data_IF_485672488847
#
_entry.id   IF_485672488847
#
_cell.length_a   1.000
_cell.length_b   1.000
_cell.length_c   1.000
_cell.angle_alpha   90.00
_cell.angle_beta   90.00
_cell.angle_gamma   90.00
#
_symmetry.space_group_name_H-M   'P 1'
#
loop_
_entity.id
_entity.type
_entity.pdbx_description
1 polymer ?
#
# COMPACT_ATOMS: atom_id res chain seq x y z
N UNK A 1 56.24 46.61 42.27
CA UNK A 1 55.77 45.68 42.62
C UNK A 1 54.94 45.19 41.62
N UNK A 2 55.16 43.41 40.71
CA UNK A 2 54.32 43.32 39.69
C UNK A 2 53.76 42.37 40.13
N UNK A 3 52.60 42.97 39.42
CA UNK A 3 51.43 41.71 39.73
C UNK A 3 51.40 40.74 38.11
N UNK A 4 51.40 39.46 38.33
CA UNK A 4 51.34 38.48 37.13
C UNK A 4 49.67 38.22 36.80
N UNK A 5 49.49 38.62 35.71
CA UNK A 5 48.11 37.66 35.24
C UNK A 5 48.25 36.45 34.64
N UNK A 6 47.56 35.28 35.39
CA UNK A 6 47.76 34.28 34.51
C UNK A 6 46.02 33.81 34.20
N UNK A 7 46.18 34.10 32.92
CA UNK A 7 44.86 33.02 32.09
C UNK A 7 45.08 31.66 31.46
N UNK A 8 44.09 31.07 32.76
CA UNK A 8 44.10 29.66 32.18
C UNK A 8 42.76 29.09 30.82
N UNK A 9 43.74 28.53 30.10
CA UNK A 9 42.95 28.47 28.69
C UNK A 9 42.73 26.73 29.08
N UNK A 10 41.67 27.07 29.14
CA UNK A 10 40.75 25.39 29.29
C UNK A 10 40.06 24.88 27.63
N UNK A 11 41.23 23.79 27.26
CA UNK A 11 40.62 23.15 26.46
C UNK A 11 39.70 22.26 26.22
N UNK A 12 38.98 22.30 26.10
CA UNK A 12 37.95 20.93 26.02
C UNK A 12 37.96 20.53 24.77
N UNK A 13 38.00 18.98 25.31
CA UNK A 13 38.56 17.57 24.28
C UNK A 13 36.95 17.30 23.62
N UNK A 14 36.55 17.75 22.65
CA UNK A 14 35.57 17.30 22.13
C UNK A 14 35.83 15.57 21.81
N UNK A 15 35.83 14.60 22.45
CA UNK A 15 35.56 13.41 22.04
C UNK A 15 34.67 13.40 20.80
N UNK A 16 35.21 13.11 19.73
CA UNK A 16 33.73 12.79 18.95
C UNK A 16 33.44 10.75 18.68
N UNK A 17 32.83 10.39 19.43
CA UNK A 17 32.04 9.26 19.46
C UNK A 17 31.35 8.99 18.55
N UNK A 18 32.50 8.45 17.32
CA UNK A 18 31.61 7.77 16.54
C UNK A 18 31.06 6.20 16.57
N UNK A 19 29.84 6.40 16.65
CA UNK A 19 29.32 5.24 17.05
C UNK A 19 28.96 4.58 15.57
N UNK A 20 30.32 2.98 15.46
CA UNK A 20 29.59 2.05 14.78
C UNK A 20 28.10 2.05 14.83
N UNK A 21 27.09 2.17 13.73
CA UNK A 21 25.45 2.09 13.58
C UNK A 21 25.66 0.59 14.02
N UNK A 22 25.56 0.24 15.11
CA UNK A 22 24.95 -1.44 15.32
C UNK A 22 23.48 -1.10 15.09
N UNK A 23 23.08 -2.26 13.91
CA UNK A 23 21.92 -2.47 13.57
C UNK A 23 20.62 -2.36 14.75
N UNK A 24 19.16 -1.24 15.25
CA UNK A 24 18.36 -1.58 16.42
C UNK A 24 17.99 -3.36 16.19
N UNK A 25 17.77 -3.21 17.28
CA UNK A 25 17.63 -4.64 17.62
C UNK A 25 15.93 -5.55 16.70
N UNK A 26 15.23 -4.17 16.69
CA UNK A 26 14.20 -3.91 15.82
C UNK A 26 14.12 -4.06 14.50
N UNK A 27 15.25 -4.05 13.86
CA UNK A 27 15.82 -3.26 11.92
C UNK A 27 14.95 -4.94 11.83
N UNK A 28 15.48 -6.00 12.03
CA UNK A 28 14.74 -7.20 11.37
C UNK A 28 13.69 -7.50 11.46
N UNK A 29 12.12 -7.22 11.87
CA UNK A 29 10.87 -6.92 12.47
C UNK A 29 10.60 -6.09 11.18
N UNK A 30 11.07 -5.12 10.12
CA UNK A 30 10.38 -4.43 9.60
C UNK A 30 9.88 -4.94 8.32
N UNK A 31 8.53 -4.73 7.80
CA UNK A 31 8.17 -5.45 6.59
C UNK A 31 7.92 -3.94 5.29
N UNK A 32 8.25 -2.73 5.80
CA UNK A 32 8.27 -2.10 4.62
C UNK A 32 9.59 -2.05 4.06
N UNK A 33 9.00 -1.90 2.56
CA UNK A 33 9.88 -2.47 1.42
C UNK A 33 11.13 -0.78 2.11
N UNK A 34 12.18 -1.18 1.29
CA UNK A 34 13.51 -0.43 1.89
C UNK A 34 13.29 0.50 0.24
N UNK A 35 12.70 0.57 -1.29
CA UNK A 35 12.16 1.14 -2.06
C UNK A 35 10.72 1.19 -2.49
N UNK A 36 10.47 1.99 -3.20
CA UNK A 36 9.19 1.85 -4.30
C UNK A 36 9.52 1.01 -5.33
N UNK A 37 10.38 0.27 -5.94
CA UNK A 37 10.64 -0.28 -7.01
C UNK A 37 11.13 -2.14 -6.16
N UNK A 38 9.70 -3.00 -6.50
CA UNK A 38 10.23 -4.06 -5.05
C UNK A 38 10.42 -5.11 -6.60
N UNK A 39 11.40 -5.80 -6.20
CA UNK A 39 11.54 -7.05 -7.11
C UNK A 39 10.47 -8.46 -6.14
N UNK A 40 10.35 -9.60 -6.56
CA UNK A 40 9.95 -10.55 -5.90
C UNK A 40 11.27 -11.44 -5.01
N UNK A 41 11.17 -11.72 -4.11
CA UNK A 41 12.31 -12.71 -3.67
C UNK A 41 12.71 -14.20 -3.99
N UNK A 42 11.43 -14.63 -5.08
CA UNK A 42 11.50 -16.02 -5.42
C UNK A 42 10.64 -15.98 -6.13
N UNK A 43 10.31 -17.28 -7.17
CA UNK A 43 9.47 -17.70 -7.81
C UNK A 43 8.88 -18.85 -6.85
N UNK A 44 7.24 -18.95 -6.37
CA UNK A 44 6.60 -19.58 -5.62
C UNK A 44 6.63 -21.35 -6.59
N UNK A 45 6.35 -21.08 -7.90
CA UNK A 45 6.19 -21.96 -8.87
C UNK A 45 5.56 -22.05 -10.18
N UNK A 46 5.52 -22.82 -10.82
CA UNK A 46 5.30 -23.12 -12.27
C UNK A 46 4.61 -23.96 -12.86
N UNK A 47 3.96 -24.38 -13.82
CA UNK A 47 3.42 -24.63 -14.26
C UNK A 47 3.67 -25.50 -15.49
N UNK A 48 3.03 -26.41 -16.29
CA UNK A 48 3.30 -26.48 -17.95
C UNK A 48 5.16 -26.35 -18.41
N UNK A 49 5.02 -26.02 -20.06
CA UNK A 49 6.12 -26.03 -20.10
C UNK A 49 6.78 -24.61 -19.93
N UNK A 50 7.97 -24.07 -18.94
CA UNK A 50 8.59 -23.49 -18.10
C UNK A 50 9.55 -23.88 -17.68
N UNK A 51 10.67 -23.19 -18.44
CA UNK A 51 12.17 -23.18 -17.77
C UNK A 51 12.31 -21.79 -16.95
N UNK A 52 13.06 -22.39 -16.01
CA UNK A 52 12.96 -21.07 -14.38
C UNK A 52 14.44 -20.91 -14.19
N UNK A 53 15.39 -19.60 -14.02
CA UNK A 53 16.70 -19.70 -13.84
C UNK A 53 16.49 -18.65 -12.84
N UNK A 54 16.36 -18.74 -11.44
CA UNK A 54 16.65 -18.02 -10.38
C UNK A 54 15.50 -16.98 -10.41
N UNK A 55 15.25 -16.07 -10.82
CA UNK A 55 14.25 -15.08 -10.75
C UNK A 55 13.56 -15.03 -12.55
N UNK A 56 14.06 -15.22 -13.53
CA UNK A 56 13.78 -15.45 -14.93
C UNK A 56 13.40 -16.71 -15.21
N UNK A 57 12.36 -16.21 -16.10
CA UNK A 57 11.71 -17.46 -16.69
C UNK A 57 11.40 -17.40 -18.01
N UNK A 58 11.60 -18.51 -19.10
CA UNK A 58 10.46 -18.73 -20.60
C UNK A 58 9.70 -19.57 -19.90
N UNK A 59 8.21 -18.81 -20.49
CA UNK A 59 6.99 -19.67 -20.49
C UNK A 59 6.66 -19.71 -21.89
N UNK A 60 6.49 -21.24 -21.92
CA UNK A 60 5.74 -21.41 -23.76
C UNK A 60 4.51 -22.15 -23.54
N UNK A 61 3.98 -22.30 -24.25
CA UNK A 61 2.93 -23.51 -24.44
C UNK A 61 1.18 -22.88 -23.56
N UNK A 62 0.43 -22.95 -24.18
CA UNK A 62 -0.85 -22.65 -23.90
C UNK A 62 -1.22 -23.66 -22.42
N UNK A 63 -1.45 -22.25 -21.13
CA UNK A 63 -1.58 -22.75 -20.08
C UNK A 63 -0.37 -22.77 -19.14
N UNK A 64 0.40 -22.42 -19.57
CA UNK A 64 1.88 -22.10 -18.66
C UNK A 64 1.74 -21.14 -18.06
N UNK A 65 2.61 -21.49 -16.89
CA UNK A 65 2.26 -20.53 -15.44
C UNK A 65 3.43 -20.77 -14.44
N UNK A 66 3.92 -19.04 -14.19
CA UNK A 66 4.55 -18.93 -13.24
C UNK A 66 4.16 -18.12 -12.48
N UNK A 67 4.58 -18.14 -11.03
CA UNK A 67 4.26 -17.37 -10.22
C UNK A 67 5.28 -16.82 -9.39
N UNK A 68 5.81 -15.50 -9.02
CA UNK A 68 6.26 -14.66 -8.44
C UNK A 68 6.22 -14.74 -6.68
N UNK A 69 6.83 -14.50 -5.85
CA UNK A 69 6.87 -14.48 -4.42
C UNK A 69 7.25 -13.02 -4.06
N UNK A 70 6.75 -12.01 -3.73
CA UNK A 70 7.24 -10.94 -3.00
C UNK A 70 7.93 -10.96 -1.51
N UNK A 71 7.50 -12.33 -1.23
CA UNK A 71 8.12 -12.90 0.73
C UNK A 71 7.06 -12.26 1.73
N UNK A 72 6.70 -10.49 0.96
CA UNK A 72 5.67 -9.67 1.80
C UNK A 72 4.32 -9.29 1.29
N UNK A 73 3.50 -8.59 1.47
CA UNK A 73 2.31 -8.23 1.43
C UNK A 73 3.04 -6.52 0.43
N UNK A 74 2.52 -6.21 -0.91
CA UNK A 74 2.95 -5.11 -1.40
C UNK A 74 1.94 -5.01 -1.99
N UNK A 75 1.84 -3.11 -2.71
CA UNK A 75 0.59 -2.99 -2.94
C UNK A 75 1.03 -2.56 -4.40
N UNK A 76 0.79 -1.55 -5.33
CA UNK A 76 1.02 -1.03 -6.66
C UNK A 76 0.84 -1.43 -7.78
N UNK A 77 1.60 -1.06 -8.79
CA UNK A 77 1.68 -1.75 -10.34
C UNK A 77 2.98 -2.02 -10.65
N UNK A 78 2.59 -2.74 -11.34
CA UNK A 78 4.14 -3.77 -12.10
C UNK A 78 4.75 -3.37 -13.31
N UNK A 79 5.56 -3.57 -13.31
CA UNK A 79 6.70 -3.99 -14.52
C UNK A 79 7.39 -4.84 -14.80
N UNK A 80 7.06 -5.09 -16.26
CA UNK A 80 7.92 -6.79 -16.64
C UNK A 80 9.14 -6.56 -17.64
N UNK A 81 9.94 -7.37 -17.19
CA UNK A 81 11.15 -7.14 -18.43
C UNK A 81 11.02 -8.41 -19.52
N UNK A 82 11.16 -8.34 -21.04
CA UNK A 82 11.09 -9.19 -21.98
C UNK A 82 12.71 -9.34 -22.30
N UNK A 83 13.03 -10.75 -22.30
CA UNK A 83 14.65 -11.05 -23.03
C UNK A 83 14.03 -10.83 -24.58
N UNK A 84 15.50 -11.31 -24.97
CA UNK A 84 15.25 -11.61 -26.93
C UNK A 84 14.65 -13.11 -27.30
N UNK A 85 14.41 -13.99 -26.40
CA UNK A 85 13.83 -14.62 -26.88
C UNK A 85 12.41 -15.17 -26.66
N UNK A 86 12.01 -13.66 -26.38
CA UNK A 86 10.02 -13.34 -27.20
C UNK A 86 10.37 -13.71 -28.29
N UNK A 87 8.81 -14.24 -28.49
CA UNK A 87 8.01 -14.30 -30.03
C UNK A 87 7.67 -12.65 -30.05
N UNK A 88 8.03 -12.30 -31.15
CA UNK A 88 7.09 -11.08 -31.03
C UNK A 88 5.11 -11.00 -31.60
N UNK A 89 4.58 -9.88 -31.23
CA UNK A 89 3.53 -9.78 -31.13
C UNK A 89 2.57 -10.61 -30.28
N UNK A 90 3.33 -11.25 -28.78
CA UNK A 90 3.24 -12.04 -27.94
C UNK A 90 2.44 -11.16 -26.70
N UNK A 91 1.26 -11.75 -26.14
CA UNK A 91 1.42 -11.36 -24.56
C UNK A 91 0.87 -12.09 -23.55
N UNK A 92 1.20 -11.60 -22.34
CA UNK A 92 1.08 -12.62 -20.51
C UNK A 92 0.29 -11.84 -20.19
N UNK A 93 -0.61 -13.02 -19.68
CA UNK A 93 -1.57 -12.85 -18.79
C UNK A 93 -0.84 -12.63 -17.37
N UNK A 94 -1.68 -11.66 -16.38
CA UNK A 94 -1.11 -11.27 -15.61
C UNK A 94 -2.25 -11.32 -14.28
N UNK A 95 -2.03 -11.93 -13.18
CA UNK A 95 -3.07 -12.03 -11.61
C UNK A 95 -2.11 -12.30 -10.65
N UNK A 96 -3.10 -11.46 -9.65
CA UNK A 96 -2.32 -11.07 -8.48
C UNK A 96 -3.26 -11.99 -7.36
N UNK A 97 -2.69 -12.26 -6.38
CA UNK A 97 -3.52 -12.47 -5.42
C UNK A 97 -2.54 -12.48 -4.01
N UNK A 98 -3.40 -12.20 -2.43
CA UNK A 98 -3.07 -12.40 -1.12
C UNK A 98 -2.09 -12.98 -0.60
N UNK A 99 -2.99 -14.99 -0.92
CA UNK A 99 -2.70 -15.57 -0.68
C UNK A 99 -2.43 -16.74 -1.44
N UNK A 100 -1.06 -17.72 -1.21
CA UNK A 100 -0.80 -18.87 -1.99
C UNK A 100 -1.99 -19.94 -2.28
N UNK A 101 -2.96 -19.83 -1.57
CA UNK A 101 -4.65 -20.75 -1.88
C UNK A 101 -5.07 -20.09 -2.55
N UNK A 102 -5.12 -18.98 -3.32
CA UNK A 102 -5.54 -18.50 -4.48
C UNK A 102 -4.70 -17.81 -5.72
N UNK A 103 -3.81 -18.75 -5.53
CA UNK A 103 -2.98 -18.31 -6.67
C UNK A 103 -3.84 -19.11 -7.95
N UNK A 104 -3.49 -18.42 -9.25
CA UNK A 104 -4.49 -18.66 -9.80
C UNK A 104 -4.16 -18.07 -11.44
N UNK A 105 -4.96 -18.09 -12.73
CA UNK A 105 -4.41 -17.49 -13.97
C UNK A 105 -5.51 -16.04 -13.45
N UNK A 106 -6.53 -15.92 -12.67
CA UNK A 106 -7.36 -14.91 -12.75
C UNK A 106 -7.04 -14.27 -11.03
N UNK A 107 -6.93 -13.42 -10.85
CA UNK A 107 -6.73 -12.59 -9.57
C UNK A 107 -7.82 -12.98 -8.87
N UNK A 108 -7.86 -12.72 -7.71
CA UNK A 108 -8.31 -13.10 -6.33
C UNK A 108 -9.18 -12.02 -6.18
N UNK A 109 -10.17 -12.34 -5.46
CA UNK A 109 -10.86 -11.67 -5.30
C UNK A 109 -11.07 -9.85 -4.50
N UNK A 110 -11.55 -8.97 -4.98
CA UNK A 110 -11.15 -7.52 -4.39
C UNK A 110 -12.21 -7.16 -4.57
N UNK A 111 -13.16 -7.78 -4.19
CA UNK A 111 -14.96 -6.85 -3.76
C UNK A 111 -15.68 -8.01 -3.15
N UNK A 112 -16.27 -7.70 -2.40
CA UNK A 112 -17.68 -8.69 -1.53
C UNK A 112 -18.91 -9.03 -2.87
N UNK A 113 -18.74 -8.43 -3.69
CA UNK A 113 -19.49 -9.00 -4.96
C UNK A 113 -19.24 -9.98 -5.54
N UNK A 114 -20.06 -10.37 -6.21
CA UNK A 114 -19.91 -11.47 -7.05
C UNK A 114 -19.58 -11.54 -8.77
N UNK A 115 -18.40 -10.28 -8.65
CA UNK A 115 -17.27 -9.82 -9.77
C UNK A 115 -15.80 -10.25 -9.66
N UNK A 116 -15.46 -11.03 -10.58
CA UNK A 116 -14.09 -11.68 -10.67
C UNK A 116 -13.28 -10.58 -11.84
N UNK A 117 -12.01 -10.49 -10.87
CA UNK A 117 -11.47 -9.19 -11.82
C UNK A 117 -10.56 -10.13 -12.59
N UNK A 118 -10.47 -11.29 -13.05
CA UNK A 118 -9.82 -11.48 -14.32
C UNK A 118 -8.51 -11.31 -14.11
N UNK A 119 -8.03 -11.79 -15.49
CA UNK A 119 -6.38 -11.57 -15.52
C UNK A 119 -6.35 -10.14 -16.77
N UNK A 120 -5.52 -9.50 -16.54
CA UNK A 120 -5.11 -8.15 -17.49
C UNK A 120 -3.55 -8.33 -18.45
N UNK A 121 -3.74 -7.78 -19.25
CA UNK A 121 -2.59 -8.67 -20.30
C UNK A 121 -1.53 -7.48 -19.97
N UNK A 122 -0.20 -8.34 -19.93
CA UNK A 122 0.93 -7.04 -20.87
C UNK A 122 1.31 -7.47 -22.20
N UNK A 123 1.19 -6.92 -23.06
CA UNK A 123 2.30 -6.51 -24.73
C UNK A 123 3.89 -7.54 -24.11
N UNK A 124 4.21 -8.22 -25.31
CA UNK A 124 5.43 -8.52 -24.97
C UNK A 124 6.00 -8.58 -26.58
N UNK A 125 7.43 -7.95 -26.17
CA UNK A 125 8.20 -7.66 -27.67
C UNK A 125 9.41 -8.38 -26.90
N UNK A 126 10.08 -8.85 -28.18
CA UNK A 126 11.88 -9.43 -27.74
C UNK A 126 12.86 -7.94 -27.48
N UNK A 127 13.17 -8.17 -26.09
CA UNK A 127 14.22 -7.23 -25.61
C UNK A 127 13.18 -5.67 -25.68
N UNK A 128 12.28 -5.64 -24.33
CA UNK A 128 11.36 -4.70 -24.44
C UNK A 128 11.09 -5.11 -22.44
N UNK A 129 10.29 -3.73 -21.97
CA UNK A 129 9.91 -3.68 -20.85
C UNK A 129 8.29 -3.55 -21.11
N UNK A 130 6.92 -3.07 -20.07
CA UNK A 130 6.40 -3.36 -20.19
C UNK A 130 5.60 -2.84 -18.63
N UNK A 131 5.24 -1.29 -18.83
CA UNK A 131 4.70 -0.62 -17.42
C UNK A 131 3.43 -1.00 -17.58
N UNK A 132 2.31 -1.21 -16.49
CA UNK A 132 0.95 -1.19 -16.30
C UNK A 132 0.83 0.34 -15.67
N UNK A 133 -0.74 0.53 -16.44
CA UNK A 133 -0.60 2.24 -16.18
C UNK A 133 -0.97 2.05 -14.18
N UNK A 134 -1.21 3.65 -13.97
CA UNK A 134 -1.57 3.06 -12.49
C UNK A 134 -2.95 2.96 -12.14
N UNK A 135 -3.82 3.49 -12.73
CA UNK A 135 -4.99 2.52 -12.80
C UNK A 135 -5.19 1.12 -12.86
N UNK A 136 -4.68 0.67 -13.45
CA UNK A 136 -4.55 -0.61 -12.66
C UNK A 136 -3.21 -1.46 -11.51
N UNK A 137 -3.13 -0.63 -10.66
CA UNK A 137 -2.27 -0.51 -9.47
C UNK A 137 -2.69 -1.82 -8.98
N UNK A 138 -2.72 -2.93 -8.75
CA UNK A 138 -3.40 -3.99 -7.67
C UNK A 138 -3.18 -3.41 -6.04
N UNK A 139 -4.62 -2.69 -5.13
CA UNK A 139 -4.12 -2.72 -3.95
C UNK A 139 -3.54 -3.95 -3.31
N UNK A 140 -3.29 -4.53 -1.97
CA UNK A 140 -2.18 -5.16 -1.47
C UNK A 140 -2.63 -6.89 -2.10
N UNK A 141 -1.42 -7.16 -2.49
CA UNK A 141 -1.12 -8.88 -2.91
C UNK A 141 0.31 -9.10 -2.55
N UNK A 142 0.82 -10.70 -2.71
CA UNK A 142 2.03 -11.22 -2.63
C UNK A 142 2.42 -11.76 -3.71
N UNK A 143 1.37 -12.41 -3.84
CA UNK A 143 1.49 -13.67 -5.11
C UNK A 143 1.65 -12.67 -6.88
N UNK A 144 2.49 -12.94 -7.67
CA UNK A 144 2.20 -12.49 -8.84
C UNK A 144 2.44 -13.95 -10.10
N UNK A 145 1.46 -13.88 -10.63
CA UNK A 145 1.08 -15.21 -11.74
C UNK A 145 1.09 -14.37 -13.04
N UNK A 146 1.69 -15.26 -14.10
CA UNK A 146 1.89 -14.72 -15.35
C UNK A 146 1.65 -16.07 -15.76
N UNK A 147 0.79 -15.97 -17.25
CA UNK A 147 0.30 -17.23 -17.73
C UNK A 147 0.88 -17.05 -19.26
N UNK A 148 0.81 -18.15 -19.83
CA UNK A 148 0.29 -17.93 -21.89
C UNK A 148 -0.77 -18.67 -22.34
N UNK A 149 -1.36 -18.25 -22.81
CA UNK A 149 -2.19 -18.53 -23.80
C UNK A 149 -2.14 -18.89 -24.92
N UNK A 150 -0.87 -18.77 -25.42
CA UNK A 150 -0.10 -19.13 -26.64
C UNK A 150 0.95 -20.20 -26.73
N UNK A 151 1.47 -21.02 -27.73
CA UNK A 151 2.81 -21.77 -27.89
C UNK A 151 3.89 -20.96 -28.04
N UNK A 152 3.71 -19.68 -28.35
CA UNK A 152 4.95 -19.11 -28.53
C UNK A 152 5.96 -18.54 -26.96
N UNK A 153 7.26 -18.70 -27.43
CA UNK A 153 8.05 -18.47 -26.10
C UNK A 153 7.94 -16.79 -25.50
N UNK A 154 7.23 -16.91 -24.24
CA UNK A 154 7.69 -15.28 -23.53
C UNK A 154 9.11 -15.58 -22.84
N UNK A 155 10.32 -14.92 -23.10
CA UNK A 155 11.55 -14.76 -21.38
C UNK A 155 11.04 -13.76 -20.94
N UNK A 156 10.75 -14.01 -19.38
CA UNK A 156 11.05 -12.72 -18.33
C UNK A 156 12.33 -12.41 -17.95
N UNK A 157 12.23 -11.77 -18.05
CA UNK A 157 13.99 -11.29 -17.43
C UNK A 157 13.59 -10.47 -16.23
N UNK A 158 13.09 -9.73 -16.11
CA UNK A 158 12.43 -9.28 -15.15
C UNK A 158 10.81 -8.96 -14.51
N UNK A 159 10.63 -8.88 -13.01
CA UNK A 159 9.67 -8.54 -12.55
C UNK A 159 9.77 -7.63 -11.35
N UNK A 160 8.94 -6.16 -11.68
CA UNK A 160 8.63 -5.53 -10.29
C UNK A 160 7.53 -5.12 -10.03
N UNK A 161 7.53 -4.18 -9.01
CA UNK A 161 6.47 -3.50 -8.32
C UNK A 161 6.96 -2.18 -8.41
N UNK A 162 5.95 -1.42 -8.34
CA UNK A 162 6.29 0.19 -7.74
C UNK A 162 4.70 0.35 -6.82
N UNK A 163 5.51 0.41 -5.70
CA UNK A 163 4.59 0.48 -4.50
C UNK A 163 4.06 2.03 -4.20
N UNK A 164 2.86 2.13 -3.88
CA UNK A 164 2.39 3.22 -4.00
C UNK A 164 1.18 3.47 -2.55
N UNK A 165 1.47 2.73 -1.47
CA UNK A 165 1.07 3.09 -0.06
C UNK A 165 2.12 4.49 0.55
N UNK A 166 1.19 5.08 1.34
CA UNK A 166 2.56 6.23 2.17
C UNK A 166 2.75 7.41 0.73
N UNK A 167 1.99 7.46 0.03
CA UNK A 167 2.24 8.57 -1.27
C UNK A 167 2.81 9.76 -0.80
N UNK A 168 2.55 10.29 0.65
CA UNK A 168 2.67 11.31 0.97
C UNK A 168 4.53 11.08 1.84
N UNK A 169 4.86 10.09 1.49
CA UNK A 169 6.47 9.30 2.30
C UNK A 169 7.33 9.64 1.06
N UNK A 170 8.75 9.88 1.42
CA UNK A 170 9.38 10.04 0.56
C UNK A 170 10.16 8.77 0.21
N UNK A 171 10.49 8.47 -0.50
CA UNK A 171 10.77 7.50 -1.14
C UNK A 171 11.49 6.33 -0.18
N UNK A 172 13.20 7.06 0.09
CA UNK A 172 13.91 6.90 1.01
C UNK A 172 13.40 6.54 2.42
N UNK A 173 12.59 6.73 2.75
CA UNK A 173 11.68 6.91 4.40
C UNK A 173 10.80 6.51 4.54
N UNK A 174 10.52 5.21 3.27
CA UNK A 174 9.34 3.87 3.93
C UNK A 174 9.68 3.43 5.12
N UNK A 175 10.52 3.28 5.88
CA UNK A 175 11.25 2.47 6.91
C UNK A 175 11.66 3.55 7.99
N UNK A 176 11.11 5.15 8.17
CA UNK A 176 11.55 5.36 8.89
C UNK A 176 10.78 5.64 9.81
N UNK A 177 10.35 4.76 10.97
CA UNK A 177 9.01 4.51 11.60
C UNK A 177 9.12 5.73 12.63
N UNK A 178 8.15 6.61 13.29
CA UNK A 178 7.92 7.85 14.08
C UNK A 178 8.00 7.09 15.50
N UNK A 179 7.76 5.76 15.43
CA UNK A 179 8.33 4.71 16.99
C UNK A 179 8.34 3.14 16.68
N UNK A 180 8.92 2.70 17.71
CA UNK A 180 9.57 1.36 17.45
C UNK A 180 9.11 0.87 18.91
N UNK A 181 8.68 -0.70 18.29
CA UNK A 181 8.98 -1.61 19.68
C UNK A 181 10.04 -2.78 19.64
N UNK A 182 10.47 -2.91 21.19
CA UNK A 182 11.13 -4.18 21.36
C UNK A 182 11.08 -4.65 22.18
N UNK A 183 10.94 -6.11 22.51
CA UNK A 183 11.02 -6.95 23.81
C UNK A 183 11.57 -7.92 23.75
N UNK A 184 11.59 -9.11 25.19
CA UNK A 184 11.84 -9.90 25.10
C UNK A 184 11.30 -11.25 23.88
N UNK A 185 9.94 -10.91 24.14
CA UNK A 185 9.02 -11.48 23.11
C UNK A 185 9.53 -11.40 21.52
N UNK A 186 9.86 -12.28 20.84
CA UNK A 186 9.84 -11.98 19.39
C UNK A 186 8.74 -12.11 18.99
N UNK A 187 7.18 -12.63 19.35
CA UNK A 187 5.89 -12.84 18.25
C UNK A 187 4.99 -11.48 18.97
N UNK A 188 5.36 -10.58 20.13
CA UNK A 188 5.07 -9.10 20.01
C UNK A 188 5.53 -8.55 19.65
N UNK A 189 6.91 -8.58 18.60
CA UNK A 189 7.81 -7.81 18.31
C UNK A 189 7.03 -7.95 16.98
N UNK A 190 6.62 -9.15 16.05
CA UNK A 190 6.02 -9.18 14.92
C UNK A 190 5.29 -8.93 14.87
N UNK A 191 4.12 -9.10 15.63
CA UNK A 191 2.91 -8.35 15.72
C UNK A 191 2.45 -6.74 15.85
N UNK A 192 3.24 -6.23 16.17
CA UNK A 192 3.87 -4.52 16.31
C UNK A 192 4.40 -4.09 14.97
N UNK A 193 4.78 -4.85 14.36
CA UNK A 193 5.99 -4.61 12.98
C UNK A 193 4.41 -4.23 12.06
N UNK A 194 4.01 -6.11 12.02
CA UNK A 194 2.83 -6.09 11.15
C UNK A 194 1.58 -5.03 11.42
N UNK A 195 1.25 -5.09 12.51
CA UNK A 195 0.29 -3.64 12.63
C UNK A 195 0.69 -2.40 11.70
N UNK A 196 1.87 -1.87 12.41
CA UNK A 196 2.69 -0.45 11.96
C UNK A 196 2.55 -0.85 10.36
N UNK A 197 3.19 -1.95 9.66
CA UNK A 197 3.23 -2.29 8.24
C UNK A 197 1.78 -2.15 7.29
N UNK A 198 0.48 -2.70 8.10
CA UNK A 198 -0.61 -2.86 7.56
C UNK A 198 -1.43 -1.17 7.53
N UNK A 199 -0.89 -0.55 8.89
CA UNK A 199 -1.63 0.94 8.24
C UNK A 199 -1.06 1.57 7.30
N UNK A 200 0.53 1.49 7.14
CA UNK A 200 1.89 1.92 6.33
C UNK A 200 0.73 1.63 4.68
N UNK A 201 0.30 0.62 4.72
CA UNK A 201 -0.84 -0.33 3.21
C UNK A 201 -2.26 0.40 3.03
N UNK A 202 -2.42 0.33 4.27
CA UNK A 202 -4.21 1.12 4.38
C UNK A 202 -4.02 2.30 4.31
N UNK A 203 -2.89 3.61 3.89
CA UNK A 203 -2.70 4.75 3.30
C UNK A 203 -2.31 4.80 1.86
N UNK A 204 -3.55 5.52 1.63
CA UNK A 204 -3.31 5.73 -0.27
C UNK A 204 -3.46 6.75 -0.62
N UNK A 205 -3.24 6.91 -2.01
CA UNK A 205 -3.54 8.47 -2.81
C UNK A 205 -5.11 8.19 -3.16
N UNK A 206 -5.31 9.55 -2.62
CA UNK A 206 -7.07 9.63 -2.82
C UNK A 206 -7.54 9.20 -3.90
N UNK A 207 -6.89 9.40 -5.26
CA UNK A 207 -7.07 8.67 -6.71
C UNK A 207 -6.93 7.36 -7.12
N UNK A 208 -6.36 6.50 -6.31
CA UNK A 208 -5.91 4.89 -5.97
C UNK A 208 -7.51 4.53 -5.35
N UNK A 209 -8.88 4.99 -4.90
CA UNK A 209 -9.75 3.87 -4.69
C UNK A 209 -10.49 3.02 -5.52
N UNK A 210 -11.08 2.42 -5.32
CA UNK A 210 -11.50 1.58 -6.24
C UNK A 210 -12.98 1.61 -6.02
N UNK A 211 -13.63 1.51 -7.25
CA UNK A 211 -15.07 2.20 -7.55
C UNK A 211 -16.24 1.39 -7.41
N UNK A 212 -17.35 1.71 -6.54
CA UNK A 212 -18.34 1.19 -5.76
C UNK A 212 -19.46 1.50 -6.94
N UNK A 213 -20.43 0.58 -7.44
CA UNK A 213 -19.74 -0.90 -8.16
C UNK A 213 -18.45 -0.44 -8.43
N UNK A 214 -17.59 -2.12 -8.38
CA UNK A 214 -16.90 -1.92 -9.18
C UNK A 214 -17.11 -2.60 -10.55
N UNK A 215 -16.04 -2.04 -11.87
CA UNK A 215 -16.86 -2.15 -13.08
C UNK A 215 -14.96 -2.78 -13.59
N UNK A 216 -15.52 -4.13 -14.69
CA UNK A 216 -14.93 -5.05 -14.76
C UNK A 216 -14.64 -4.44 -16.61
N UNK A 217 -13.86 -3.96 -17.18
CA UNK A 217 -14.05 -3.65 -18.77
C UNK A 217 -13.65 -4.67 -19.29
N UNK A 218 -13.18 -4.88 -21.07
CA UNK A 218 -12.25 -5.30 -21.61
C UNK A 218 -10.57 -5.57 -21.20
N UNK A 219 -10.46 -4.59 -20.63
CA UNK A 219 -9.15 -4.54 -20.60
C UNK A 219 -8.72 -4.87 -18.54
N UNK A 220 -9.73 -5.31 -18.15
CA UNK A 220 -9.85 -5.58 -16.41
C UNK A 220 -10.06 -4.56 -15.52
N UNK A 221 -9.23 -4.57 -14.56
CA UNK A 221 -10.24 -3.53 -13.48
C UNK A 221 -9.55 -2.13 -13.45
N UNK A 222 -10.28 -1.18 -12.56
CA UNK A 222 -9.39 -0.31 -11.97
C UNK A 222 -9.66 0.34 -10.76
N UNK A 223 -8.43 0.19 -10.22
CA UNK A 223 -7.85 1.13 -8.97
C UNK A 223 -7.88 2.99 -9.19
N UNK A 224 -8.50 3.64 -10.13
CA UNK A 224 -8.46 4.54 -10.21
C UNK A 224 -10.11 5.79 -9.83
N UNK A 225 -10.63 5.24 -8.62
CA UNK A 225 -11.84 6.08 -8.16
C UNK A 225 -11.25 7.00 -7.19
N UNK A 226 -11.90 8.17 -7.13
CA UNK A 226 -11.60 9.10 -6.45
C UNK A 226 -12.37 9.10 -4.70
N UNK A 227 -11.33 9.34 -3.85
CA UNK A 227 -12.21 9.74 -2.51
C UNK A 227 -12.34 11.16 -3.03
N UNK A 228 -13.82 11.67 -2.81
CA UNK A 228 -13.82 13.10 -2.54
C UNK A 228 -13.82 13.89 -1.47
N UNK A 229 -14.03 15.31 -1.67
CA UNK A 229 -13.44 16.39 -0.92
C UNK A 229 -12.17 16.56 -0.42
N UNK A 230 -11.60 15.50 -0.87
CA UNK A 230 -10.20 16.13 -1.06
C UNK A 230 -9.13 16.44 -1.83
N UNK A 231 -7.85 17.01 -2.02
CA UNK A 231 -7.45 17.18 -3.24
C UNK A 231 -7.07 15.84 -3.97
N UNK A 232 -7.33 15.18 -5.20
CA UNK A 232 -6.68 14.81 -6.05
C UNK A 232 -5.38 14.50 -5.70
N UNK A 233 -5.05 12.59 -5.50
CA UNK A 233 -3.66 12.22 -5.06
C UNK A 233 -3.32 12.48 -3.38
N UNK A 234 -4.19 13.12 -2.80
CA UNK A 234 -4.30 13.52 -1.51
C UNK A 234 -4.17 12.01 -0.50
N UNK A 235 -3.05 11.96 0.43
CA UNK A 235 -3.05 10.66 1.24
C UNK A 235 -4.35 10.53 2.03
N UNK A 236 -4.99 9.31 2.08
CA UNK A 236 -6.40 9.07 2.89
C UNK A 236 -5.95 7.77 3.47
N UNK A 237 -6.21 7.73 4.91
CA UNK A 237 -6.42 6.42 5.49
C UNK A 237 -7.38 5.80 4.77
N UNK A 238 -7.28 4.55 5.04
CA UNK A 238 -8.51 3.83 4.14
C UNK A 238 -8.85 2.27 5.26
N UNK A 239 -9.88 1.85 4.68
CA UNK A 239 -10.31 0.31 5.70
C UNK A 239 -8.99 -1.00 5.43
N UNK A 240 -8.94 -0.76 4.14
CA UNK A 240 -7.94 -1.99 3.67
C UNK A 240 -7.36 -1.87 2.34
N UNK A 241 -6.08 -1.82 2.50
CA UNK A 241 -5.09 -1.41 1.00
C UNK A 241 -5.67 -2.36 -0.05
N UNK A 242 -6.38 -3.95 -0.64
CA UNK A 242 -6.66 -4.42 -1.21
C UNK A 242 -7.96 -3.77 -1.81
N UNK A 243 -9.06 -4.12 -0.65
CA UNK A 243 -10.47 -3.32 -0.81
C UNK A 243 -11.00 -3.06 -0.14
N UNK A 244 -12.05 -2.72 0.82
CA UNK A 244 -12.75 -1.72 -0.33
C UNK A 244 -12.08 -0.20 -0.81
N UNK A 245 -10.81 0.07 -0.15
CA UNK A 245 -10.23 0.94 -0.48
C UNK A 245 -10.49 2.26 -0.47
N UNK A 246 -11.36 2.74 0.77
CA UNK A 246 -12.33 3.79 1.18
C UNK A 246 -12.16 4.31 2.39
N UNK A 247 -11.92 5.64 2.82
CA UNK A 247 -12.29 6.13 4.26
C UNK A 247 -13.94 5.07 4.75
N UNK A 248 -13.65 4.36 6.17
CA UNK A 248 -14.20 4.11 6.60
C UNK A 248 -14.38 4.21 8.40
N UNK A 249 -15.03 5.24 8.55
CA UNK A 249 -14.91 5.66 10.49
C UNK A 249 -14.28 4.31 11.35
N UNK A 250 -15.02 3.66 11.14
CA UNK A 250 -14.56 2.54 12.21
C UNK A 250 -13.40 2.01 12.27
N UNK A 251 -13.03 1.58 11.30
CA UNK A 251 -11.47 1.17 10.54
C UNK A 251 -10.76 2.01 10.53
N UNK A 252 -10.36 2.68 10.71
CA UNK A 252 -9.50 4.12 10.32
C UNK A 252 -9.85 4.81 12.03
N UNK A 253 -10.95 4.87 12.82
CA UNK A 253 -11.26 4.97 13.91
C UNK A 253 -10.19 4.58 15.25
N UNK A 254 -10.58 3.19 15.46
CA UNK A 254 -9.60 2.00 15.71
C UNK A 254 -8.40 1.82 15.54
N UNK A 255 -7.75 2.14 14.20
CA UNK A 255 -6.71 1.89 14.09
C UNK A 255 -5.80 3.55 14.21
N UNK A 256 -6.14 4.77 14.42
CA UNK A 256 -5.14 6.02 14.41
C UNK A 256 -4.20 5.83 15.35
N UNK A 257 -5.13 5.19 16.40
CA UNK A 257 -3.80 4.61 17.94
C UNK A 257 -2.13 3.87 17.30
N UNK A 258 -3.12 2.91 16.34
CA UNK A 258 -1.69 1.90 15.83
C UNK A 258 -0.55 2.68 14.89
N UNK A 259 -1.17 3.86 14.06
CA UNK A 259 -1.07 4.81 13.66
C UNK A 259 -0.23 6.17 14.03
N UNK A 260 -0.70 6.72 15.18
CA UNK A 260 0.22 7.65 15.69
C UNK A 260 1.10 6.96 16.26
N UNK A 261 1.04 5.64 16.90
CA UNK A 261 2.71 5.21 17.37
C UNK A 261 3.68 4.64 16.56
N UNK A 262 3.50 4.54 15.26
CA UNK A 262 3.99 4.00 14.41
C UNK A 262 4.44 5.19 13.41
N UNK A 263 3.55 5.67 12.61
CA UNK A 263 3.64 6.37 11.38
C UNK A 263 2.99 8.05 11.64
N UNK A 264 3.63 8.75 12.43
CA UNK A 264 3.44 10.24 12.56
C UNK A 264 3.82 11.39 12.57
N UNK A 265 5.21 11.22 11.35
CA UNK A 265 6.15 11.93 11.16
C UNK A 265 5.28 13.09 10.23
N UNK A 266 3.92 12.80 9.86
CA UNK A 266 3.15 14.22 8.93
C UNK A 266 1.92 14.35 10.30
N UNK A 267 1.87 14.31 11.32
CA UNK A 267 0.67 14.81 12.00
C UNK A 267 -0.69 14.33 11.81
N UNK A 268 -0.41 13.02 11.31
CA UNK A 268 -1.80 12.36 11.25
C UNK A 268 -2.54 12.36 9.90
N UNK A 269 -1.67 12.89 8.75
CA UNK A 269 -2.28 14.02 7.76
C UNK A 269 -3.41 13.55 6.80
N UNK A 270 -3.05 11.51 7.11
CA UNK A 270 -4.45 11.08 5.97
C UNK A 270 -5.39 10.83 6.53
N UNK A 271 -5.41 10.72 8.29
CA UNK A 271 -6.45 10.59 8.91
C UNK A 271 -7.50 11.87 9.09
N UNK A 272 -6.42 12.96 9.26
CA UNK A 272 -6.99 14.60 8.89
C UNK A 272 -7.61 14.48 7.42
N UNK A 273 -7.30 13.79 6.34
CA UNK A 273 -8.17 13.78 4.95
C UNK A 273 -9.21 12.91 5.09
N UNK A 274 -9.41 11.54 5.50
CA UNK A 274 -10.40 10.71 6.05
C UNK A 274 -11.38 11.59 6.52
N UNK A 275 -10.91 11.75 8.15
CA UNK A 275 -12.59 12.49 8.47
C UNK A 275 -12.94 13.88 7.65
N UNK A 276 -12.14 14.79 6.93
CA UNK A 276 -12.64 15.75 6.08
C UNK A 276 -13.55 15.26 5.07
N UNK A 277 -13.12 13.94 4.40
CA UNK A 277 -14.31 13.43 3.23
C UNK A 277 -15.42 13.20 3.46
N UNK A 278 -15.69 12.84 5.05
CA UNK A 278 -16.53 12.17 5.75
C UNK A 278 -17.78 13.24 6.35
N UNK A 279 -17.13 14.04 6.82
CA UNK A 279 -17.46 15.44 7.55
C UNK A 279 -18.31 16.14 6.44
N UNK A 280 -17.35 16.70 4.84
CA UNK A 280 -17.91 17.10 3.65
C UNK A 280 -19.42 16.42 3.02
N UNK A 281 -19.84 15.43 3.58
CA UNK A 281 -20.51 14.52 2.88
C UNK A 281 -22.00 14.41 3.91
N UNK A 282 -21.88 14.67 5.18
CA UNK A 282 -22.58 14.71 6.15
C UNK A 282 -24.49 15.08 5.73
N UNK A 283 -25.70 14.10 5.73
CA UNK A 283 -26.64 14.58 5.72
C UNK A 283 -26.82 16.05 6.29
N UNK A 284 -26.96 16.90 5.61
CA UNK A 284 -27.70 18.09 5.88
C UNK A 284 -29.08 18.49 6.43
N UNK A 285 -29.81 17.87 6.06
CA UNK A 285 -31.47 17.68 6.75
C UNK A 285 -31.61 16.80 8.15
N UNK A 286 -30.81 15.71 8.67
CA UNK A 286 -30.71 15.15 9.56
C UNK A 286 -29.49 14.96 10.45
N UNK A 287 -28.12 15.36 10.03
CA UNK A 287 -27.03 15.73 10.66
C UNK A 287 -26.34 14.62 10.65
N UNK A 288 -27.25 12.87 10.04
CA UNK A 288 -26.50 11.95 9.97
C UNK A 288 -24.99 11.40 8.97
N UNK A 289 -24.16 11.16 9.70
CA UNK A 289 -22.90 10.66 9.02
C UNK A 289 -22.94 9.58 8.02
N UNK A 290 -22.10 9.79 7.00
CA UNK A 290 -22.28 8.10 6.04
C UNK A 290 -21.81 6.91 6.96
N UNK A 291 -22.27 6.14 6.60
CA UNK A 291 -21.66 4.67 6.83
C UNK A 291 -20.14 4.30 6.67
N UNK A 292 -19.75 5.18 5.32
CA UNK A 292 -18.64 4.86 4.84
C UNK A 292 -18.28 6.25 3.64
N UNK A 293 -16.97 6.54 3.49
CA UNK A 293 -16.72 7.41 2.73
C UNK A 293 -16.87 6.83 1.02
N UNK A 294 -16.44 8.14 0.24
CA UNK A 294 -16.75 8.01 -1.23
C UNK A 294 -15.26 7.06 -1.78
N UNK A 295 -15.94 6.10 -3.09
CA UNK A 295 -16.96 6.02 -3.41
C UNK A 295 -18.32 4.97 -2.86
N UNK A 296 -18.18 4.51 -1.70
CA UNK A 296 -19.24 3.50 -1.17
C UNK A 296 -20.16 4.59 -1.20
N UNK A 297 -20.26 5.65 -0.23
CA UNK A 297 -21.09 6.90 -0.14
C UNK A 297 -22.81 7.01 -0.53
N UNK A 298 -22.36 7.27 -1.90
CA UNK A 298 -23.56 7.87 -3.05
C UNK A 298 -24.54 6.46 -2.50
N UNK A 299 -24.10 5.28 -3.14
CA UNK A 299 -24.70 3.89 -2.95
C UNK A 299 -25.59 3.94 -1.72
N UNK A 300 -24.82 3.76 -0.69
CA UNK A 300 -25.53 3.39 0.62
C UNK A 300 -26.45 4.63 1.20
N UNK A 301 -25.81 5.57 0.52
CA UNK A 301 -26.84 6.71 1.52
C UNK A 301 -28.33 6.79 0.32
N UNK A 302 -28.28 6.63 -0.60
CA UNK A 302 -29.13 6.59 -1.34
C UNK A 302 -30.13 5.63 -1.26
N UNK A 303 -29.50 4.75 -0.59
CA UNK A 303 -30.50 2.81 -0.29
C UNK A 303 -31.09 2.98 1.36
N UNK A 304 -30.71 4.34 2.09
CA UNK A 304 -30.98 4.50 3.24
C UNK A 304 -30.26 3.72 4.00
N UNK A 305 -29.58 3.29 4.05
CA UNK A 305 -28.03 2.54 4.68
C UNK A 305 -27.65 3.05 5.63
N UNK A 306 -27.82 3.06 6.99
CA UNK A 306 -27.03 3.59 7.95
C UNK A 306 -26.70 2.89 9.00
N UNK A 307 -25.59 3.17 10.03
CA UNK A 307 -25.32 2.64 10.82
C UNK A 307 -24.82 3.41 11.96
N UNK A 308 -25.36 3.16 13.28
CA UNK A 308 -25.51 4.34 14.58
C UNK A 308 -23.94 4.07 15.33
N UNK A 309 -23.41 2.61 15.21
CA UNK A 309 -21.67 2.88 15.52
C UNK A 309 -20.66 3.31 14.61
N UNK A 310 -20.90 3.06 13.23
CA UNK A 310 -20.18 4.03 12.25
C UNK A 310 -20.25 5.71 12.29
N UNK A 311 -21.54 5.79 12.74
CA UNK A 311 -21.96 7.47 12.93
C UNK A 311 -21.36 7.72 13.74
N UNK A 312 -21.10 6.99 15.27
CA UNK A 312 -20.30 7.52 16.08
C UNK A 312 -18.96 7.48 15.95
N UNK A 313 -18.49 6.34 15.26
CA UNK A 313 -17.04 6.20 14.81
C UNK A 313 -16.62 7.64 14.05
N UNK A 314 -17.35 8.24 13.48
CA UNK A 314 -17.01 9.87 12.46
C UNK A 314 -17.12 10.60 13.75
N UNK A 315 -17.19 11.31 14.89
CA UNK A 315 -16.60 11.82 16.34
C UNK A 315 -16.01 11.59 16.68
N UNK A 316 -16.15 9.89 17.19
CA UNK A 316 -14.72 9.52 18.02
C UNK A 316 -13.77 9.67 17.02
N UNK A 317 -13.28 9.78 16.32
CA UNK A 317 -12.34 10.43 15.30
C UNK A 317 -11.53 10.95 15.07
N UNK A 318 -12.35 12.05 15.07
CA UNK A 318 -12.51 13.85 15.62
C UNK A 318 -11.65 14.21 16.89
N UNK A 319 -12.60 13.61 17.63
CA UNK A 319 -12.30 13.73 18.91
C UNK A 319 -10.57 13.68 19.21
N UNK A 320 -10.15 12.29 18.79
CA UNK A 320 -9.22 11.40 19.16
C UNK A 320 -8.13 12.13 18.01
N UNK A 321 -8.41 12.83 16.32
CA UNK A 321 -7.37 13.67 15.89
C UNK A 321 -6.87 14.74 16.48
N UNK A 322 -8.25 15.40 16.68
CA UNK A 322 -7.40 16.94 17.32
C UNK A 322 -7.09 16.78 18.67
N UNK A 323 -7.30 15.56 19.45
CA UNK A 323 -6.54 15.61 20.80
C UNK A 323 -5.02 15.00 20.48
N UNK A 324 -4.84 14.22 19.65
CA UNK A 324 -3.27 13.84 19.32
C UNK A 324 -2.66 14.92 18.61
N UNK A 325 -3.04 15.58 17.72
CA UNK A 325 -3.03 16.67 17.13
C UNK A 325 -2.76 18.02 16.98
N UNK A 326 -3.52 18.32 18.15
CA UNK A 326 -3.74 19.86 18.66
C UNK A 326 -4.03 20.77 17.22
N UNK A 327 -3.97 19.75 16.16
CA UNK A 327 -4.97 20.94 14.79
C UNK A 327 -6.12 21.44 15.54
N UNK A 328 -6.51 22.46 15.97
CA UNK A 328 -7.60 23.18 16.19
C UNK A 328 -8.21 24.17 15.06
N UNK A 329 -7.41 24.20 14.11
CA UNK A 329 -7.46 24.84 13.00
C UNK A 329 -8.59 24.21 12.12
N UNK A 330 -8.13 23.15 12.27
CA UNK A 330 -9.17 21.87 11.07
C UNK A 330 -10.09 21.61 11.55
N UNK A 331 -10.47 21.31 13.07
CA UNK A 331 -11.54 21.08 13.93
C UNK A 331 -12.71 22.27 13.99
N UNK A 332 -12.43 23.92 13.65
CA UNK A 332 -12.59 24.73 13.88
C UNK A 332 -13.79 25.30 12.53
N UNK A 333 -12.74 24.68 11.23
CA UNK A 333 -12.81 24.90 9.83
C UNK A 333 -13.88 23.59 9.22
N UNK A 334 -14.29 22.44 10.01
CA UNK A 334 -15.10 21.78 9.20
C UNK A 334 -16.71 21.89 9.37
#
# INVERSE_FOLDING_TARGET
>A
MKVQATVTFVASVLTAVVAANAAAPWDQYFQSPASRDIEPVGIYGSSGDVNVSDLTATVSGNGSTVTYDFGQQVNGFITLHFGSGTTSDTKLGVAFSKSAQYIGIESDLSTDMAIIDGTIYAPAEPDSSYTFGREFARGSYRYLTLSTSSSDAVEITGVSTHFTAAPATDDDKLREYSGYFYSDDDLLNRIWYAGAYTVQLCTIASNESRANPPTITEYGWFNNATIQNVTTGAEVFVDGAKRDRTPWPGDFGVSTLSKVVSLNSDNLLSVRHAINSLYAIQNTTNGQFAYAGTPIAPRVQLAGINSDTYHIWTLIALADYATLTADTEFVETL
#
